data_IF_207303674516
#
_entry.id   IF_207303674516
#
_cell.length_a   1.000
_cell.length_b   1.000
_cell.length_c   1.000
_cell.angle_alpha   90.00
_cell.angle_beta   90.00
_cell.angle_gamma   90.00
#
_symmetry.space_group_name_H-M   'P 1'
#
loop_
_entity.id
_entity.type
_entity.pdbx_description
1 polymer ?
#
# COMPACT_ATOMS: atom_id res chain seq x y z
N UNK A 1 31.45 -3.82 -5.72
CA UNK A 1 30.59 -3.92 -5.04
C UNK A 1 31.36 -4.23 -3.61
N UNK A 2 31.56 -2.93 -2.37
CA UNK A 2 31.32 -2.92 -1.17
C UNK A 2 30.60 -2.81 -0.06
N UNK A 3 30.12 -4.32 0.24
CA UNK A 3 28.66 -4.42 1.24
C UNK A 3 29.66 -4.49 2.58
N UNK A 4 29.52 -3.31 3.22
CA UNK A 4 29.62 -2.78 4.51
C UNK A 4 30.09 -4.25 5.82
N UNK A 5 30.61 -4.59 6.68
CA UNK A 5 30.44 -5.35 7.42
C UNK A 5 29.24 -5.54 8.30
N UNK A 6 28.69 -4.07 8.93
CA UNK A 6 27.70 -3.86 9.51
C UNK A 6 25.93 -4.37 8.78
N UNK A 7 26.43 -4.18 7.65
CA UNK A 7 24.84 -4.88 6.47
C UNK A 7 25.05 -6.43 6.96
N UNK A 8 25.59 -6.94 7.00
CA UNK A 8 25.79 -7.74 7.34
C UNK A 8 24.39 -8.94 8.06
N UNK A 9 24.60 -8.71 9.38
CA UNK A 9 23.54 -8.77 10.16
C UNK A 9 22.01 -8.53 10.33
N UNK A 10 21.43 -7.24 10.05
CA UNK A 10 20.62 -6.97 9.51
C UNK A 10 20.13 -7.58 7.95
N UNK A 11 20.50 -7.75 7.00
CA UNK A 11 20.52 -9.22 5.89
C UNK A 11 20.34 -10.58 6.31
N UNK A 12 21.07 -10.81 7.27
CA UNK A 12 20.49 -12.14 7.86
C UNK A 12 19.54 -11.70 8.57
N UNK A 13 18.99 -10.62 9.33
CA UNK A 13 17.48 -10.90 10.47
C UNK A 13 16.56 -10.96 9.06
N UNK A 14 16.87 -10.28 7.63
CA UNK A 14 15.92 -9.99 6.73
C UNK A 14 15.64 -11.20 6.14
N UNK A 15 16.73 -11.87 5.87
CA UNK A 15 16.39 -13.09 5.21
C UNK A 15 15.71 -14.43 5.99
N UNK A 16 16.03 -13.95 7.53
CA UNK A 16 15.29 -15.06 8.79
C UNK A 16 13.99 -14.85 8.67
N UNK A 17 13.29 -13.89 7.89
CA UNK A 17 12.18 -13.00 8.26
C UNK A 17 11.92 -12.79 9.34
N UNK A 18 13.11 -12.36 10.26
CA UNK A 18 13.38 -12.06 11.82
C UNK A 18 13.11 -10.56 11.82
N UNK A 19 13.18 -9.88 10.70
CA UNK A 19 13.12 -8.38 10.27
C UNK A 19 11.81 -7.81 10.53
N UNK A 20 11.63 -6.44 10.85
CA UNK A 20 10.08 -5.94 10.68
C UNK A 20 10.01 -5.49 9.13
N UNK A 21 10.84 -5.39 8.52
CA UNK A 21 10.67 -5.23 7.10
C UNK A 21 10.36 -6.84 6.39
N UNK A 22 9.45 -6.52 5.73
CA UNK A 22 9.46 -7.69 4.51
C UNK A 22 8.94 -7.20 2.94
N UNK A 23 9.26 -7.70 1.68
CA UNK A 23 8.97 -7.00 0.50
C UNK A 23 7.76 -7.96 0.28
N UNK A 24 6.61 -7.84 -0.92
CA UNK A 24 5.51 -8.56 -1.00
C UNK A 24 5.76 -9.95 -1.59
N UNK A 25 6.19 -10.18 -1.77
CA UNK A 25 6.89 -11.52 -1.71
C UNK A 25 7.11 -12.46 -0.79
N UNK A 26 7.91 -12.31 0.18
CA UNK A 26 8.42 -13.10 1.05
C UNK A 26 7.27 -13.50 2.18
N UNK A 27 5.99 -12.72 2.44
CA UNK A 27 5.45 -12.48 3.58
C UNK A 27 3.95 -13.30 3.41
N UNK A 28 4.11 -15.02 3.13
CA UNK A 28 2.79 -15.75 2.02
C UNK A 28 2.74 -16.36 3.61
N UNK A 29 2.48 -15.90 4.62
CA UNK A 29 2.22 -16.76 5.87
C UNK A 29 2.20 -16.22 7.09
N UNK A 30 3.13 -14.90 7.37
CA UNK A 30 3.20 -14.31 8.61
C UNK A 30 2.23 -13.49 8.47
N UNK A 31 1.72 -13.07 9.85
CA UNK A 31 1.00 -12.37 10.24
C UNK A 31 2.00 -11.21 11.62
N UNK A 32 0.98 -10.00 11.74
CA UNK A 32 1.66 -9.62 12.89
C UNK A 32 0.87 -8.25 13.76
N UNK A 33 0.89 -8.39 15.06
CA UNK A 33 0.04 -7.43 15.51
C UNK A 33 -0.08 -6.10 15.20
N UNK A 34 0.79 -5.24 14.97
CA UNK A 34 1.09 -3.84 14.74
C UNK A 34 1.62 -3.87 13.24
N UNK A 35 0.30 -3.29 11.86
CA UNK A 35 1.24 -3.44 10.74
C UNK A 35 0.83 -2.02 10.38
N UNK A 36 2.16 -1.42 9.87
CA UNK A 36 1.66 -0.22 8.79
C UNK A 36 2.22 -0.32 6.97
N UNK A 37 1.22 0.27 6.47
CA UNK A 37 1.45 -0.06 4.72
C UNK A 37 1.66 1.26 4.51
N UNK A 38 2.68 1.11 3.54
CA UNK A 38 3.15 2.51 3.02
C UNK A 38 2.88 2.16 1.65
N UNK A 39 1.68 2.70 0.48
CA UNK A 39 1.49 2.34 -0.79
C UNK A 39 2.69 3.62 -1.45
N UNK A 40 3.39 2.84 -2.76
CA UNK A 40 4.24 3.64 -2.90
C UNK A 40 3.86 3.14 -4.68
N UNK A 41 3.06 4.42 -5.39
CA UNK A 41 2.44 4.54 -7.03
C UNK A 41 4.01 5.07 -7.45
N UNK A 42 5.03 5.42 -7.09
CA UNK A 42 6.25 5.94 -8.03
C UNK A 42 7.36 5.52 -8.45
N UNK A 43 7.36 4.43 -7.46
CA UNK A 43 8.69 3.71 -7.79
C UNK A 43 8.53 2.50 -8.81
N UNK A 44 7.23 1.99 -9.04
CA UNK A 44 6.88 1.03 -9.56
C UNK A 44 7.70 1.95 -11.66
N UNK A 45 8.27 0.83 -11.67
CA UNK A 45 8.71 1.08 -13.55
C UNK A 45 7.82 0.13 -14.39
N UNK A 46 6.64 -0.13 -13.75
CA UNK A 46 5.68 -0.55 -14.28
C UNK A 46 4.16 -0.29 -13.61
N UNK A 47 3.55 0.01 -14.85
CA UNK A 47 1.81 0.73 -14.50
C UNK A 47 0.88 -0.67 -14.10
N UNK A 48 1.09 -2.08 -13.67
CA UNK A 48 0.88 -3.21 -12.99
C UNK A 48 -0.27 -2.80 -11.49
N UNK A 49 0.21 -1.49 -10.70
CA UNK A 49 -0.77 -1.50 -9.80
C UNK A 49 -0.49 -0.04 -9.38
N UNK A 50 -1.79 0.70 -8.83
CA UNK A 50 -2.24 2.16 -9.00
C UNK A 50 -2.99 2.21 -7.46
N UNK A 51 -2.32 2.72 -6.42
CA UNK A 51 -3.22 3.06 -5.28
C UNK A 51 -3.95 4.00 -5.87
N UNK A 52 -3.36 5.18 -5.99
CA UNK A 52 -4.35 6.32 -6.67
C UNK A 52 -5.18 6.27 -7.25
N UNK A 53 -5.43 5.36 -8.33
CA UNK A 53 -6.60 4.95 -8.91
C UNK A 53 -7.48 4.02 -8.23
N UNK A 54 -6.92 3.37 -7.39
CA UNK A 54 -7.93 2.16 -6.45
C UNK A 54 -8.28 3.14 -5.54
N UNK A 55 -7.92 4.20 -4.55
CA UNK A 55 -8.36 5.20 -3.63
C UNK A 55 -9.12 6.05 -4.45
N UNK A 56 -9.63 6.37 -5.60
CA UNK A 56 -10.33 7.46 -6.49
C UNK A 56 -9.23 8.90 -5.97
N UNK A 57 -8.06 8.93 -6.04
CA UNK A 57 -7.57 10.38 -6.15
C UNK A 57 -7.05 10.79 -7.46
N UNK A 58 -7.06 9.86 -8.21
CA UNK A 58 -6.85 9.80 -9.35
C UNK A 58 -7.65 9.40 -10.56
N UNK A 59 -7.73 9.80 -11.09
CA UNK A 59 -9.12 9.41 -12.72
C UNK A 59 -8.53 8.10 -12.96
N UNK A 60 -9.25 7.33 -13.55
CA UNK A 60 -9.01 5.71 -14.05
C UNK A 60 -8.94 6.98 -15.98
N UNK A 61 -7.75 6.05 -16.85
CA UNK A 61 -7.78 6.27 -17.81
C UNK A 61 -8.77 5.36 -18.85
N UNK A 62 -9.04 5.92 -20.13
CA UNK A 62 -9.74 5.25 -21.09
C UNK A 62 -9.75 4.08 -21.28
N UNK A 63 -8.29 3.42 -21.09
CA UNK A 63 -8.10 2.14 -21.55
C UNK A 63 -8.33 1.34 -19.89
N UNK A 64 -7.95 1.54 -18.48
CA UNK A 64 -8.61 1.41 -17.60
C UNK A 64 -10.10 0.77 -17.56
N UNK A 65 -11.29 1.95 -17.59
CA UNK A 65 -12.11 1.29 -18.17
C UNK A 65 -12.81 0.90 -18.81
N UNK A 66 -12.30 0.19 -19.98
CA UNK A 66 -12.71 -0.50 -21.19
C UNK A 66 -12.29 -1.93 -20.71
N UNK A 67 -11.13 -1.80 -19.91
CA UNK A 67 -10.10 -3.39 -18.99
C UNK A 67 -11.29 -3.69 -17.92
N UNK A 68 -11.81 -2.48 -16.91
CA UNK A 68 -12.85 -3.25 -16.14
C UNK A 68 -14.34 -3.42 -16.46
N UNK A 69 -14.98 -2.79 -18.03
CA UNK A 69 -16.11 -3.13 -18.66
C UNK A 69 -15.56 -4.52 -19.45
N UNK A 70 -14.81 -4.46 -20.04
CA UNK A 70 -14.40 -5.75 -20.41
C UNK A 70 -14.21 -6.84 -19.67
N UNK A 71 -14.54 -6.79 -18.06
CA UNK A 71 -14.31 -8.34 -17.30
C UNK A 71 -12.81 -8.74 -17.26
N UNK A 72 -11.75 -7.84 -17.54
CA UNK A 72 -10.44 -8.71 -18.05
C UNK A 72 -9.69 -7.89 -17.05
N UNK A 73 -8.29 -8.49 -16.47
CA UNK A 73 -7.72 -7.96 -15.29
C UNK A 73 -7.57 -6.33 -15.01
N UNK A 74 -8.08 -6.04 -14.07
CA UNK A 74 -7.70 -4.51 -14.37
C UNK A 74 -6.76 -4.03 -13.41
N UNK A 75 -6.06 -2.75 -13.75
CA UNK A 75 -5.12 -2.53 -12.39
C UNK A 75 -5.47 -2.49 -11.32
N UNK A 76 -7.19 -1.99 -11.30
CA UNK A 76 -7.98 -1.80 -9.74
C UNK A 76 -8.20 -3.00 -9.24
N UNK A 77 -8.55 -4.48 -10.03
CA UNK A 77 -8.40 -5.28 -9.39
C UNK A 77 -7.08 -6.45 -8.51
N UNK A 78 -5.93 -5.68 -9.63
CA UNK A 78 -4.39 -6.19 -9.18
C UNK A 78 -3.97 -6.09 -7.63
N UNK A 79 -4.39 -4.29 -7.86
CA UNK A 79 -3.91 -3.54 -6.57
C UNK A 79 -4.93 -3.55 -5.44
N UNK A 80 -6.19 -3.87 -5.57
CA UNK A 80 -7.51 -4.58 -4.38
C UNK A 80 -6.70 -5.91 -4.13
N UNK A 81 -6.58 -6.47 -4.94
CA UNK A 81 -5.72 -8.07 -4.30
C UNK A 81 -4.74 -7.71 -3.32
N UNK A 82 -3.52 -7.15 -3.95
CA UNK A 82 -2.27 -6.67 -3.27
C UNK A 82 -2.69 -5.91 -2.05
N UNK A 83 -3.31 -4.76 -2.01
CA UNK A 83 -3.29 -4.01 -0.43
C UNK A 83 -4.63 -4.99 0.24
N UNK A 84 -5.34 -5.67 -0.07
CA UNK A 84 -5.84 -6.57 0.83
C UNK A 84 -5.02 -8.27 1.20
N UNK A 85 -3.85 -8.33 0.53
CA UNK A 85 -2.77 -9.03 1.32
C UNK A 85 -2.19 -8.53 2.62
N UNK A 86 -1.63 -7.23 1.77
CA UNK A 86 -1.05 -5.98 2.98
C UNK A 86 -1.71 -6.41 4.37
N UNK A 87 -3.37 -5.81 4.41
CA UNK A 87 -4.04 -5.28 5.42
C UNK A 87 -4.24 -6.43 6.00
N UNK A 88 -4.30 -7.75 5.29
CA UNK A 88 -4.62 -9.12 6.33
C UNK A 88 -3.88 -9.27 6.98
N UNK A 89 -2.40 -9.10 7.06
CA UNK A 89 -1.45 -9.54 7.88
C UNK A 89 -1.68 -8.77 9.10
N UNK A 90 -2.38 -7.66 9.51
CA UNK A 90 -2.43 -7.04 10.59
C UNK A 90 -3.43 -7.70 11.86
N UNK A 91 -3.35 -8.22 12.94
CA UNK A 91 -3.63 -8.68 13.63
C UNK A 91 -4.93 -7.54 14.54
N UNK A 92 -3.93 -6.51 15.65
CA UNK A 92 -4.57 -5.15 16.22
C UNK A 92 -4.59 -3.93 16.05
N UNK A 93 -3.42 -3.89 15.07
CA UNK A 93 -3.75 -2.23 14.67
C UNK A 93 -3.13 -2.28 13.40
N UNK A 94 -3.94 -1.27 12.23
CA UNK A 94 -3.30 -1.23 10.78
C UNK A 94 -3.38 0.03 10.66
N UNK A 95 -1.95 0.72 9.96
CA UNK A 95 -2.00 2.05 9.62
C UNK A 95 -1.76 2.37 7.86
N UNK A 96 -2.33 2.40 7.34
CA UNK A 96 -2.23 2.93 5.73
C UNK A 96 -1.64 4.88 5.33
N UNK A 97 -0.46 4.88 4.94
CA UNK A 97 0.54 5.82 4.84
C UNK A 97 0.35 6.20 3.07
N UNK A 98 -0.70 7.01 2.58
CA UNK A 98 -0.52 7.42 1.78
C UNK A 98 0.19 8.94 1.35
N UNK A 99 1.05 8.61 0.40
CA UNK A 99 1.87 10.26 -0.18
C UNK A 99 0.95 10.58 -1.13
N UNK A 100 0.24 11.91 -1.34
CA UNK A 100 -0.27 12.56 -2.32
C UNK A 100 -0.03 13.78 -2.43
N UNK A 101 0.17 14.51 -3.71
CA UNK A 101 0.37 16.38 -3.57
C UNK A 101 -0.80 16.62 -3.35
N UNK A 102 -1.80 16.05 -3.60
CA UNK A 102 -3.64 16.57 -2.82
C UNK A 102 -3.68 16.04 -1.91
N UNK A 103 -3.50 16.67 -0.51
CA UNK A 103 -4.05 16.12 0.93
C UNK A 103 -5.25 16.26 1.00
N UNK A 104 -5.94 17.35 0.23
CA UNK A 104 -7.29 17.55 0.94
C UNK A 104 -8.21 16.85 -0.73
N UNK A 105 -8.28 17.22 -1.21
CA UNK A 105 -8.49 15.90 -2.51
C UNK A 105 -8.26 14.51 -2.22
N UNK A 106 -7.24 14.53 -1.62
CA UNK A 106 -6.90 12.40 -1.10
C UNK A 106 -8.06 11.86 -0.60
N UNK A 107 -8.06 13.16 0.65
CA UNK A 107 -8.97 12.61 1.90
C UNK A 107 -10.72 12.95 1.30
N UNK A 108 -10.89 13.70 0.93
CA UNK A 108 -12.38 13.81 0.07
C UNK A 108 -12.60 12.52 -0.36
N UNK A 109 -11.36 11.92 -1.33
CA UNK A 109 -11.75 10.83 -2.47
C UNK A 109 -11.84 10.08 -1.56
N UNK A 110 -10.92 9.86 -0.10
CA UNK A 110 -11.36 8.51 0.61
C UNK A 110 -12.21 8.69 1.40
N UNK A 111 -12.84 9.54 1.92
CA UNK A 111 -13.86 9.79 2.35
C UNK A 111 -15.32 9.09 1.61
N UNK A 112 -15.48 9.66 0.22
CA UNK A 112 -16.33 9.61 -0.21
C UNK A 112 -16.72 7.74 -1.14
N UNK A 113 -15.55 6.93 -1.21
CA UNK A 113 -14.98 5.70 -1.29
C UNK A 113 -15.50 5.15 -0.24
N UNK A 114 -15.83 5.48 1.37
CA UNK A 114 -15.89 4.72 2.16
C UNK A 114 -15.31 3.62 2.70
N UNK A 115 -13.97 3.19 2.29
CA UNK A 115 -13.25 2.10 2.69
C UNK A 115 -12.56 2.23 4.10
N UNK A 116 -13.24 3.02 4.63
CA UNK A 116 -12.37 3.57 5.62
C UNK A 116 -13.29 3.46 6.94
N UNK A 117 -14.43 2.49 6.78
CA UNK A 117 -15.66 2.02 7.43
C UNK A 117 -15.05 1.63 9.19
N UNK A 118 -15.09 2.86 10.10
CA UNK A 118 -14.65 3.02 11.59
C UNK A 118 -13.03 3.20 11.55
N UNK A 119 -12.83 3.16 10.83
CA UNK A 119 -10.93 3.89 10.50
C UNK A 119 -10.46 5.72 10.60
N UNK A 120 -9.70 6.03 11.40
CA UNK A 120 -9.55 7.44 11.54
C UNK A 120 -8.77 7.75 9.95
N UNK A 121 -9.64 8.97 9.12
CA UNK A 121 -8.36 9.37 8.32
C UNK A 121 -7.91 10.92 9.03
N UNK A 122 -6.43 10.31 8.74
CA UNK A 122 -5.51 11.71 9.52
C UNK A 122 -4.72 12.04 8.38
N UNK A 123 -4.76 13.56 8.32
CA UNK A 123 -3.27 14.20 8.12
C UNK A 123 -2.35 14.37 8.61
N UNK A 124 -1.31 14.95 8.11
CA UNK A 124 0.11 15.56 8.51
C UNK A 124 -0.30 16.22 9.79
N UNK A 125 -1.29 17.50 9.44
CA UNK A 125 -2.10 18.39 10.24
C UNK A 125 -2.29 17.56 11.67
N UNK A 126 -2.98 16.96 12.00
CA UNK A 126 -3.76 16.25 12.51
C UNK A 126 -2.47 14.83 13.32
N UNK A 127 -1.20 15.35 12.78
CA UNK A 127 -0.50 14.06 13.46
C UNK A 127 0.77 15.06 14.01
N UNK A 128 0.64 16.50 13.45
CA UNK A 128 1.73 17.40 14.51
C UNK A 128 1.46 17.68 16.00
N UNK A 129 1.89 17.32 16.88
CA UNK A 129 1.87 17.92 18.59
C UNK A 129 2.97 18.82 18.67
#
# INVERSE_FOLDING_TARGET
MACNVKEIRPYFEYIEEKSPFSTQHGSKGAEYPKVIVVPDDQEANYNLYSYEKLLGIRRLSDTDIRNVDSGKDSVLERTRRLLYVCVSRAIMSLAVVIFSNDIAGAKSAIEKLGIAAGAKILTEADIVV
#
